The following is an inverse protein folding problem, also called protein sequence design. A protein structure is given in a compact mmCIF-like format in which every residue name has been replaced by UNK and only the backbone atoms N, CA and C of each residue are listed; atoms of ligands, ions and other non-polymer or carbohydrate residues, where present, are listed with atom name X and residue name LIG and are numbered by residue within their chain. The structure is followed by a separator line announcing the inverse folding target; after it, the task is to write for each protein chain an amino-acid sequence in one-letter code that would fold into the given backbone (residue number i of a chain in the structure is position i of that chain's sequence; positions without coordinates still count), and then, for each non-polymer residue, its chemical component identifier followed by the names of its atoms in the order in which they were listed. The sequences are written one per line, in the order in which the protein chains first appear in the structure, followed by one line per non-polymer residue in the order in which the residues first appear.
data_IF_004823761758
#
_entry.id   IF_004823761758
#
_cell.length_a   1.000
_cell.length_b   1.000
_cell.length_c   1.000
_cell.angle_alpha   90.00
_cell.angle_beta   90.00
_cell.angle_gamma   90.00
#
_symmetry.space_group_name_H-M   'P 1'
#
loop_
_entity.id
_entity.type
_entity.pdbx_description
1 polymer ?
#
# COMPACT_ATOMS: atom_id res chain seq x y z
N UNK A 1 -16.02 -21.51 -21.52
CA UNK A 1 -14.96 -21.58 -22.75
C UNK A 1 -13.66 -20.74 -22.02
N UNK A 2 -12.74 -21.99 -21.17
CA UNK A 2 -12.16 -22.39 -22.27
C UNK A 2 -10.96 -21.37 -22.69
N UNK A 3 -9.87 -20.79 -22.33
CA UNK A 3 -8.47 -21.67 -22.22
C UNK A 3 -7.46 -20.78 -21.73
N UNK A 4 -6.36 -21.25 -20.41
CA UNK A 4 -5.54 -22.10 -20.50
C UNK A 4 -4.27 -21.32 -20.41
N UNK A 5 -3.38 -21.75 -19.71
CA UNK A 5 -2.01 -21.23 -19.29
C UNK A 5 -1.10 -22.05 -20.62
N UNK A 6 -0.29 -20.86 -20.87
CA UNK A 6 0.99 -21.16 -21.77
C UNK A 6 2.66 -20.88 -21.17
N UNK A 7 3.08 -21.56 -19.95
CA UNK A 7 4.04 -21.38 -19.47
C UNK A 7 5.50 -21.91 -20.49
N UNK A 8 6.24 -21.25 -21.12
CA UNK A 8 7.08 -21.69 -22.04
C UNK A 8 8.25 -21.64 -21.37
N UNK A 9 8.59 -23.02 -21.30
CA UNK A 9 9.87 -23.80 -20.89
C UNK A 9 11.30 -23.48 -21.11
N UNK A 10 12.16 -23.78 -20.53
CA UNK A 10 13.57 -24.44 -21.44
C UNK A 10 14.88 -24.33 -20.05
N UNK A 11 14.77 -24.68 -19.37
CA UNK A 11 16.29 -26.11 -19.23
C UNK A 11 17.48 -25.03 -20.07
N UNK A 12 18.96 -25.43 -19.27
CA UNK A 12 19.95 -25.36 -19.92
C UNK A 12 20.77 -26.32 -19.09
N UNK A 13 21.61 -26.97 -19.63
CA UNK A 13 22.16 -27.98 -19.04
C UNK A 13 23.59 -27.22 -17.95
N UNK A 14 24.18 -27.92 -16.95
CA UNK A 14 25.40 -28.03 -16.10
C UNK A 14 26.52 -27.93 -17.18
N UNK A 15 27.49 -27.51 -16.22
CA UNK A 15 29.06 -28.38 -16.49
C UNK A 15 30.23 -27.49 -15.38
N UNK A 16 30.54 -28.22 -14.34
CA UNK A 16 31.00 -27.89 -13.24
C UNK A 16 32.59 -28.02 -14.09
N UNK A 17 33.47 -27.57 -13.74
CA UNK A 17 35.29 -27.77 -13.79
C UNK A 17 35.54 -26.59 -13.61
N UNK A 18 37.00 -26.49 -13.41
CA UNK A 18 37.55 -27.29 -12.43
C UNK A 18 38.82 -25.23 -11.52
N UNK A 19 39.25 -26.20 -10.51
CA UNK A 19 40.31 -25.45 -9.87
C UNK A 19 41.67 -25.77 -10.63
N UNK A 20 42.07 -23.94 -10.59
CA UNK A 20 43.37 -24.18 -11.72
C UNK A 20 43.81 -23.08 -10.34
N UNK A 21 45.16 -23.27 -9.55
CA UNK A 21 46.31 -21.91 -8.80
C UNK A 21 47.18 -21.49 -9.68
N UNK A 22 47.18 -19.97 -9.87
CA UNK A 22 48.21 -19.57 -10.33
C UNK A 22 48.15 -18.02 -10.01
N UNK A 23 49.08 -17.44 -9.92
CA UNK A 23 49.18 -15.83 -9.20
C UNK A 23 49.26 -14.60 -10.36
N UNK A 24 49.47 -13.44 -9.61
CA UNK A 24 50.21 -12.15 -9.79
C UNK A 24 49.61 -11.32 -10.76
N UNK A 25 48.87 -10.26 -9.93
CA UNK A 25 48.92 -8.74 -10.59
C UNK A 25 48.63 -8.65 -12.33
N UNK A 26 47.40 -7.95 -12.46
CA UNK A 26 47.02 -6.29 -13.26
C UNK A 26 45.84 -5.46 -12.26
N UNK A 27 46.35 -4.29 -11.84
CA UNK A 27 45.36 -3.87 -11.59
C UNK A 27 44.85 -2.54 -13.27
N UNK A 28 43.36 -2.50 -13.35
CA UNK A 28 42.81 -2.07 -14.22
C UNK A 28 41.17 -2.35 -14.69
N UNK A 29 40.44 -1.73 -14.08
CA UNK A 29 39.30 -0.89 -15.05
C UNK A 29 38.20 -1.98 -14.95
N UNK A 30 37.50 -2.73 -14.14
CA UNK A 30 36.18 -3.21 -14.55
C UNK A 30 35.15 -2.75 -14.76
N UNK A 31 34.56 -2.82 -15.85
CA UNK A 31 33.31 -2.15 -16.49
C UNK A 31 32.39 -3.22 -15.51
N UNK A 32 31.57 -2.65 -15.20
CA UNK A 32 30.33 -3.74 -13.85
C UNK A 32 29.18 -4.01 -15.25
N UNK A 33 29.29 -5.09 -14.94
CA UNK A 33 28.01 -6.07 -15.68
C UNK A 33 26.86 -5.61 -14.93
N UNK A 34 25.63 -5.25 -16.26
CA UNK A 34 24.36 -4.83 -15.80
C UNK A 34 23.61 -6.47 -14.90
N UNK A 35 23.66 -6.09 -13.89
CA UNK A 35 22.91 -6.61 -12.88
C UNK A 35 21.69 -6.98 -13.60
N UNK A 36 20.89 -7.65 -13.88
CA UNK A 36 19.28 -8.09 -13.95
C UNK A 36 18.92 -7.25 -12.79
N UNK A 37 17.71 -6.39 -13.31
CA UNK A 37 16.63 -5.82 -12.25
C UNK A 37 16.02 -6.99 -12.05
N UNK A 38 16.44 -7.24 -10.99
CA UNK A 38 15.12 -8.10 -9.95
C UNK A 38 13.93 -7.10 -9.94
N UNK A 39 12.71 -7.91 -10.86
CA UNK A 39 11.70 -7.54 -10.62
C UNK A 39 10.73 -8.00 -9.46
N UNK A 40 11.21 -7.71 -8.39
CA UNK A 40 10.67 -8.38 -7.36
C UNK A 40 8.72 -8.50 -7.58
N UNK A 41 8.58 -9.67 -8.44
CA UNK A 41 7.49 -10.36 -8.25
C UNK A 41 6.90 -10.74 -7.05
N UNK A 42 6.47 -10.08 -6.24
CA UNK A 42 6.00 -10.00 -4.68
C UNK A 42 4.55 -11.15 -4.83
N UNK A 43 4.94 -12.54 -5.29
CA UNK A 43 3.82 -13.67 -4.75
C UNK A 43 3.14 -13.24 -3.85
N UNK A 44 1.94 -13.08 -4.16
CA UNK A 44 0.53 -12.78 -3.23
C UNK A 44 0.60 -13.93 -1.98
N UNK A 45 1.77 -13.83 -1.26
CA UNK A 45 1.96 -14.17 0.35
C UNK A 45 0.61 -13.29 0.76
N UNK A 46 0.21 -14.32 1.54
CA UNK A 46 -1.48 -13.90 2.27
C UNK A 46 -0.80 -13.12 3.47
N UNK A 47 -0.83 -11.84 3.31
CA UNK A 47 -0.48 -10.72 3.70
C UNK A 47 -1.60 -10.90 5.67
N UNK A 48 -0.63 -10.63 6.45
CA UNK A 48 -1.31 -10.71 7.95
C UNK A 48 -2.51 -9.21 7.70
N UNK A 49 -3.61 -9.49 8.06
CA UNK A 49 -4.52 -7.87 7.82
C UNK A 49 -3.80 -6.33 8.33
N UNK A 50 -3.22 -5.89 7.44
CA UNK A 50 -2.54 -5.05 7.74
C UNK A 50 -3.16 -3.77 7.90
N UNK A 51 -2.92 -3.64 9.46
CA UNK A 51 -3.64 -2.36 9.94
C UNK A 51 -2.56 -1.18 9.50
N UNK A 52 -3.38 -0.26 8.87
CA UNK A 52 -2.89 0.87 8.19
C UNK A 52 -3.63 2.44 9.24
N UNK A 53 -3.14 2.46 10.39
CA UNK A 53 -3.74 3.91 10.31
C UNK A 53 -3.46 5.20 10.17
N UNK A 54 -2.05 5.45 9.50
CA UNK A 54 -1.58 6.99 9.19
C UNK A 54 -1.80 7.73 9.85
N UNK A 55 -0.96 7.52 10.93
CA UNK A 55 -0.56 8.17 12.25
C UNK A 55 -1.96 8.48 13.24
N UNK A 56 -2.97 7.88 13.12
CA UNK A 56 -3.97 7.63 13.85
C UNK A 56 -4.09 6.74 14.84
N UNK A 57 -4.22 7.73 16.31
CA UNK A 57 -4.56 6.76 17.42
C UNK A 57 -5.76 5.71 17.67
N UNK A 58 -5.84 4.67 18.56
CA UNK A 58 -6.61 3.94 18.58
C UNK A 58 -7.98 4.93 18.92
N UNK A 59 -8.34 5.43 19.50
CA UNK A 59 -9.37 6.72 20.19
C UNK A 59 -9.82 7.58 18.04
N UNK A 60 -8.69 7.49 17.27
CA UNK A 60 -9.16 8.46 16.65
C UNK A 60 -9.47 7.72 15.39
N UNK A 61 -9.20 6.18 15.02
CA UNK A 61 -9.25 5.34 14.32
C UNK A 61 -10.43 5.01 14.59
N UNK A 62 -10.95 4.51 15.99
CA UNK A 62 -12.30 4.21 16.55
C UNK A 62 -13.70 5.24 15.57
N UNK A 63 -13.31 6.57 16.40
CA UNK A 63 -14.11 7.60 15.65
C UNK A 63 -14.52 7.52 13.85
N UNK A 64 -13.10 7.29 13.32
CA UNK A 64 -13.31 6.91 11.93
C UNK A 64 -14.35 5.33 11.54
N UNK A 65 -13.90 4.33 12.51
CA UNK A 65 -15.07 3.28 12.03
C UNK A 65 -16.67 3.35 12.17
N UNK A 66 -16.62 3.51 13.67
CA UNK A 66 -17.70 4.53 13.63
C UNK A 66 -18.38 5.31 12.80
N UNK A 67 -18.02 6.39 12.34
CA UNK A 67 -18.51 6.86 10.82
C UNK A 67 -19.07 6.16 9.48
N UNK A 68 -17.88 5.36 9.42
CA UNK A 68 -17.70 4.28 8.62
C UNK A 68 -18.94 2.80 8.45
N UNK A 69 -19.39 2.95 9.71
CA UNK A 69 -20.40 2.09 10.18
C UNK A 69 -21.73 2.62 10.38
N UNK A 70 -21.70 3.75 10.14
CA UNK A 70 -22.96 4.46 10.04
C UNK A 70 -23.58 5.31 8.77
N UNK A 71 -22.36 4.99 7.80
CA UNK A 71 -22.80 6.15 6.21
C UNK A 71 -21.75 4.72 5.02
N UNK A 72 -21.19 3.86 5.57
CA UNK A 72 -20.06 3.35 4.83
C UNK A 72 -20.33 1.93 4.62
N UNK A 73 -21.45 1.07 5.01
CA UNK A 73 -21.58 0.13 5.60
C UNK A 73 -20.70 -1.13 5.60
N UNK A 74 -19.44 -0.45 6.98
CA UNK A 74 -18.85 -1.12 7.83
C UNK A 74 -19.02 -2.12 8.58
N UNK A 75 -18.42 -3.63 8.56
CA UNK A 75 -19.11 -4.58 8.98
C UNK A 75 -17.87 -5.12 9.77
N UNK A 76 -17.00 -4.38 10.15
CA UNK A 76 -15.74 -4.89 10.95
C UNK A 76 -15.78 -3.95 12.52
N UNK A 77 -14.99 -4.82 13.33
CA UNK A 77 -14.62 -4.01 14.82
C UNK A 77 -14.55 -3.08 15.02
N UNK A 78 -15.45 -2.09 16.11
CA UNK A 78 -14.57 -0.86 16.51
C UNK A 78 -13.60 -1.25 17.00
N UNK A 79 -12.21 -1.52 17.18
CA UNK A 79 -11.22 -1.77 17.58
C UNK A 79 -10.03 -0.31 17.07
N UNK A 80 -10.31 0.36 16.63
CA UNK A 80 -9.12 1.37 16.58
C UNK A 80 -8.30 0.82 15.56
N UNK A 81 -8.22 -0.50 15.06
CA UNK A 81 -7.22 -0.52 14.10
C UNK A 81 -7.84 -1.23 12.43
N UNK A 82 -7.26 0.06 11.93
CA UNK A 82 -7.91 0.64 10.35
C UNK A 82 -7.20 -0.68 9.53
N UNK A 83 -8.08 -1.85 9.60
CA UNK A 83 -7.74 -3.23 8.53
C UNK A 83 -8.72 -3.13 7.73
N UNK A 84 -8.13 -4.28 6.51
CA UNK A 84 -9.03 -4.51 4.76
C UNK A 84 -10.25 -3.64 4.62
N UNK A 85 -11.17 -4.06 6.34
CA UNK A 85 -12.68 -3.87 6.11
C UNK A 85 -12.88 -2.43 6.32
N UNK A 86 -11.88 -1.95 7.37
CA UNK A 86 -12.00 -0.40 7.70
C UNK A 86 -11.83 0.47 6.01
N UNK A 87 -10.71 -0.31 5.65
CA UNK A 87 -9.92 0.88 4.12
C UNK A 87 -11.20 0.35 3.30
N UNK A 88 -12.03 -0.41 2.89
CA UNK A 88 -13.24 -0.85 1.82
C UNK A 88 -14.33 0.31 2.29
N UNK A 89 -14.43 -0.01 3.39
CA UNK A 89 -15.46 1.05 3.52
C UNK A 89 -15.05 2.47 3.21
N UNK A 90 -13.84 2.96 3.54
CA UNK A 90 -13.02 4.34 3.54
C UNK A 90 -12.85 4.34 1.95
N UNK A 91 -12.58 3.49 0.86
CA UNK A 91 -12.54 3.21 -0.30
C UNK A 91 -13.58 3.62 -1.18
N UNK A 92 -14.93 3.37 -0.24
CA UNK A 92 -16.37 3.59 -0.88
C UNK A 92 -16.82 5.03 -0.43
N UNK A 93 -16.15 5.89 0.15
CA UNK A 93 -16.08 7.71 0.75
C UNK A 93 -15.50 7.89 -0.18
N UNK A 94 -14.09 7.72 -0.57
CA UNK A 94 -13.61 8.64 -1.48
C UNK A 94 -13.81 8.06 -2.34
N UNK A 95 -14.43 6.71 -3.29
CA UNK A 95 -15.01 6.88 -4.88
C UNK A 95 -15.90 7.84 -5.11
N UNK A 96 -17.39 7.62 -3.90
CA UNK A 96 -18.37 8.58 -4.11
C UNK A 96 -18.32 10.36 -4.13
N UNK A 97 -16.91 11.38 -3.77
CA UNK A 97 -16.95 12.40 -4.14
C UNK A 97 -15.42 12.85 -3.99
N UNK A 98 -14.37 11.53 -4.09
CA UNK A 98 -13.21 12.21 -3.93
C UNK A 98 -12.21 11.92 -5.01
N UNK A 99 -12.94 11.05 -5.98
CA UNK A 99 -12.26 10.77 -7.58
C UNK A 99 -11.44 9.58 -7.20
N UNK A 100 -11.33 8.30 -6.18
CA UNK A 100 -10.81 7.32 -6.08
C UNK A 100 -11.73 6.43 -7.41
N UNK A 101 -10.67 5.95 -7.86
CA UNK A 101 -11.38 5.27 -9.32
C UNK A 101 -10.61 3.87 -9.41
N UNK A 102 -9.71 3.38 -8.33
CA UNK A 102 -9.22 2.02 -8.04
C UNK A 102 -10.41 1.16 -6.93
N UNK A 103 -9.75 0.29 -7.00
CA UNK A 103 -10.85 -1.20 -6.34
C UNK A 103 -11.19 -1.14 -5.19
N UNK A 104 -12.40 -1.47 -4.56
CA UNK A 104 -12.65 -1.56 -3.12
C UNK A 104 -11.97 -2.80 -2.88
N UNK A 105 -10.62 -2.68 -2.64
CA UNK A 105 -9.95 -4.11 -2.01
C UNK A 105 -9.54 -4.41 -0.37
N UNK A 106 -9.22 -2.44 -0.05
CA UNK A 106 -9.02 -2.26 1.25
C UNK A 106 -7.45 -2.35 1.00
N UNK A 107 -6.86 -1.85 0.04
CA UNK A 107 -5.48 -1.86 -0.06
C UNK A 107 -5.25 -0.10 0.32
N UNK A 108 -4.19 0.29 0.58
CA UNK A 108 -3.74 1.48 0.87
C UNK A 108 -2.98 1.98 -0.10
N UNK A 109 -2.63 1.64 -1.27
CA UNK A 109 -1.97 2.37 -2.35
C UNK A 109 -2.07 4.11 -2.75
N UNK A 110 -1.46 4.55 -3.61
CA UNK A 110 -1.13 5.69 -3.55
C UNK A 110 -2.18 6.44 -4.94
N UNK A 111 -3.59 5.55 -4.99
CA UNK A 111 -4.58 6.16 -5.49
C UNK A 111 -5.53 6.36 -4.23
N UNK A 112 -5.25 5.68 -3.72
CA UNK A 112 -6.07 5.32 -2.18
C UNK A 112 -5.89 7.15 -1.09
N UNK A 113 -3.73 7.03 -1.13
CA UNK A 113 -3.66 7.75 -0.39
C UNK A 113 -4.28 9.34 -1.25
N UNK A 114 -3.96 9.61 -2.38
CA UNK A 114 -4.16 10.85 -3.54
C UNK A 114 -5.87 11.16 -3.08
N UNK A 115 -7.03 10.30 -3.44
CA UNK A 115 -8.27 10.52 -2.81
C UNK A 115 -8.33 10.67 -1.58
N UNK A 116 -7.58 10.04 -0.12
CA UNK A 116 -7.53 10.70 0.91
C UNK A 116 -6.93 12.15 1.02
N UNK A 117 -6.10 12.45 0.20
CA UNK A 117 -5.33 14.07 0.18
C UNK A 117 -6.61 14.59 -0.09
N UNK A 118 -7.09 14.63 -1.02
CA UNK A 118 -8.40 15.43 -1.22
C UNK A 118 -9.71 15.59 -0.42
N UNK A 119 -9.73 14.56 0.55
CA UNK A 119 -10.71 14.29 1.63
C UNK A 119 -10.19 15.24 2.39
N UNK A 120 -8.72 15.25 2.68
CA UNK A 120 -8.50 16.19 3.91
C UNK A 120 -7.92 17.97 3.19
N UNK A 121 -8.50 18.04 2.13
CA UNK A 121 -8.28 19.58 1.97
C UNK A 121 -9.61 20.15 2.75
N UNK A 122 -10.74 19.77 3.33
CA UNK A 122 -11.20 20.24 4.06
C UNK A 122 -10.76 20.26 5.46
N UNK A 123 -10.01 19.88 5.69
CA UNK A 123 -9.21 19.16 7.16
C UNK A 123 -7.63 19.47 7.50
N UNK A 124 -7.63 20.86 6.98
CA UNK A 124 -6.54 21.75 6.91
C UNK A 124 -5.29 21.31 6.67
N UNK A 125 -5.14 20.15 4.93
CA UNK A 125 -4.29 19.76 4.08
C UNK A 125 -3.88 20.38 3.27
N UNK A 126 -2.59 21.12 3.23
CA UNK A 126 -1.96 22.30 2.16
C UNK A 126 -0.73 21.59 1.67
N UNK A 127 -0.69 20.30 1.77
CA UNK A 127 0.44 19.39 0.81
C UNK A 127 0.10 19.26 -0.69
N UNK A 128 0.46 18.58 -1.35
CA UNK A 128 0.66 17.70 -2.58
C UNK A 128 -0.53 16.55 -1.92
N UNK A 129 -1.01 16.43 -3.65
CA UNK A 129 -1.64 15.19 -3.97
C UNK A 129 -0.68 14.06 -4.52
N UNK A 130 -0.05 14.03 -3.80
CA UNK A 130 1.18 13.15 -4.41
C UNK A 130 0.83 11.68 -3.87
N UNK A 131 -0.20 10.56 -3.40
CA UNK A 131 -0.49 9.67 -3.18
C UNK A 131 0.41 9.06 -1.55
N UNK A 132 1.33 9.80 -1.23
CA UNK A 132 2.33 9.84 -0.31
C UNK A 132 1.74 10.34 1.28
N UNK A 133 1.26 9.38 2.43
CA UNK A 133 0.84 9.54 3.65
C UNK A 133 1.69 9.82 4.39
N UNK A 134 2.61 11.11 4.13
CA UNK A 134 3.75 11.77 4.87
C UNK A 134 2.63 12.93 6.19
N UNK A 135 4.03 13.39 6.85
CA UNK A 135 3.61 14.17 8.28
C UNK A 135 2.16 15.03 7.73
N UNK A 136 2.20 15.85 6.87
CA UNK A 136 0.86 16.56 6.30
C UNK A 136 -0.31 15.95 6.23
N UNK A 137 0.07 14.82 5.63
CA UNK A 137 -1.41 13.89 5.58
C UNK A 137 -2.17 12.95 6.60
N UNK A 138 -0.77 12.61 7.49
CA UNK A 138 -1.00 12.59 9.01
C UNK A 138 -2.26 13.00 9.92
N UNK A 139 -1.46 14.27 9.83
CA UNK A 139 -1.65 15.23 10.91
C UNK A 139 -3.09 15.73 10.09
N UNK A 140 -3.45 16.05 9.08
CA UNK A 140 -4.73 16.30 8.32
C UNK A 140 -5.90 15.16 8.88
N UNK A 141 -5.51 14.07 8.74
CA UNK A 141 -6.38 12.88 9.07
C UNK A 141 -6.58 12.64 10.14
N UNK A 142 -5.74 13.05 11.48
CA UNK A 142 -5.56 12.97 12.74
C UNK A 142 -6.97 14.20 13.18
N UNK A 143 -6.89 15.29 11.88
CA UNK A 143 -8.29 15.90 12.14
C UNK A 143 -9.16 15.32 11.96
N UNK A 144 -9.22 15.06 10.99
CA UNK A 144 -10.20 14.15 10.62
C UNK A 144 -10.74 13.35 11.54
N UNK A 145 -10.30 12.32 11.88
CA UNK A 145 -10.12 11.67 13.10
C UNK A 145 -11.21 12.11 14.23
N UNK A 146 -10.70 13.12 14.39
CA UNK A 146 -11.26 14.22 16.11
C UNK A 146 -12.36 14.53 15.73
N UNK A 147 -12.64 15.66 14.29
CA UNK A 147 -13.88 15.83 13.98
C UNK A 147 -15.15 14.62 13.77
N UNK A 148 -14.67 13.09 13.99
CA UNK A 148 -15.52 11.94 14.00
C UNK A 148 -16.32 11.69 14.96
N UNK A 149 -15.46 12.33 16.36
CA UNK A 149 -16.00 11.74 17.56
C UNK A 149 -16.92 11.84 17.74
N UNK A 150 -18.05 12.30 17.36
CA UNK A 150 -19.48 12.25 17.35
C UNK A 150 -20.21 11.34 16.96
N UNK A 151 -19.60 10.28 16.38
CA UNK A 151 -19.86 9.15 15.72
C UNK A 151 -20.17 8.05 16.46
N UNK A 152 -19.25 7.91 17.24
CA UNK A 152 -19.12 7.13 18.59
C UNK A 152 -19.99 7.83 19.81
#
# INVERSE_FOLDING_TARGET
MRSNVLVKTLVSVTTAVGIAAGGLATAGTASAAPAPSEKTSVSAEVAPFAVVNLGLNTTQARNVQCFLKKYWNYTGALDGQLGTNSWKAMQRRLASNKGYTGAIDGVVGPGTISALQRLLRSYDYTGAIDGIAGPGTQAAFKRYGNNLASFC
#
